data_IF_222609681061
#
_entry.id   IF_222609681061
#
_cell.length_a   1.000
_cell.length_b   1.000
_cell.length_c   1.000
_cell.angle_alpha   90.00
_cell.angle_beta   90.00
_cell.angle_gamma   90.00
#
_symmetry.space_group_name_H-M   'P 1'
#
loop_
_entity.id
_entity.type
_entity.pdbx_description
1 polymer ?
#
# COMPACT_ATOMS: atom_id res chain seq x y z
N UNK A 1 -18.29 24.94 -2.62
CA UNK A 1 -17.82 23.68 -3.80
C UNK A 1 -16.88 23.09 -1.96
N UNK A 2 -17.28 22.46 -1.53
CA UNK A 2 -16.48 21.78 -0.46
C UNK A 2 -15.99 20.43 -1.33
N UNK A 3 -14.48 20.69 -0.92
CA UNK A 3 -13.78 19.48 -1.06
C UNK A 3 -12.50 18.74 -0.43
N UNK A 4 -12.61 17.68 -0.21
CA UNK A 4 -12.14 16.96 0.68
C UNK A 4 -11.27 16.34 0.38
N UNK A 5 -9.79 16.57 0.27
CA UNK A 5 -8.47 15.26 -0.10
C UNK A 5 -7.76 14.35 0.62
N UNK A 6 -7.72 13.35 0.87
CA UNK A 6 -6.97 12.29 1.67
C UNK A 6 -5.77 11.90 0.52
N UNK A 7 -5.14 12.38 1.19
CA UNK A 7 -3.96 11.83 0.75
C UNK A 7 -3.33 10.81 1.28
N UNK A 8 -2.87 9.71 0.57
CA UNK A 8 -2.31 7.96 1.22
C UNK A 8 -1.09 8.48 1.95
N UNK A 9 -1.22 7.66 3.20
CA UNK A 9 -0.07 7.19 3.74
C UNK A 9 0.89 6.51 3.23
N UNK A 10 2.29 7.46 2.98
CA UNK A 10 2.98 6.34 2.31
C UNK A 10 4.50 6.22 3.46
N UNK A 11 4.14 6.78 4.52
CA UNK A 11 5.58 6.24 5.65
C UNK A 11 6.23 5.16 5.89
N UNK A 12 5.60 4.02 5.54
CA UNK A 12 6.21 2.83 5.35
C UNK A 12 6.25 2.17 4.43
N UNK A 13 6.13 2.38 3.13
CA UNK A 13 6.81 2.18 2.22
C UNK A 13 8.15 2.82 1.78
N UNK A 14 7.96 4.04 1.93
CA UNK A 14 9.21 4.73 1.55
C UNK A 14 10.57 4.58 2.98
N UNK A 15 9.80 3.88 4.12
CA UNK A 15 10.85 3.21 5.21
C UNK A 15 11.85 1.92 4.56
N UNK A 16 11.01 1.43 4.09
CA UNK A 16 10.90 0.09 3.35
C UNK A 16 12.30 0.23 2.32
N UNK A 17 11.67 0.99 1.53
CA UNK A 17 12.37 1.10 0.03
C UNK A 17 13.99 2.41 0.47
N UNK A 18 13.92 3.02 1.69
CA UNK A 18 15.61 3.34 1.99
C UNK A 18 16.23 2.39 2.86
N UNK A 19 15.92 1.57 3.79
CA UNK A 19 16.44 -0.04 4.45
C UNK A 19 16.90 -0.54 3.36
N UNK A 20 15.78 -1.40 2.30
CA UNK A 20 16.19 -2.15 1.26
C UNK A 20 17.20 -1.66 0.55
N UNK A 21 17.02 -0.22 0.20
CA UNK A 21 18.40 0.18 -0.75
C UNK A 21 19.23 -0.04 -0.10
N UNK A 22 19.72 0.33 1.20
CA UNK A 22 20.84 0.54 2.10
C UNK A 22 21.46 -0.76 2.48
N UNK A 23 20.56 -1.95 2.84
CA UNK A 23 21.22 -3.30 2.84
C UNK A 23 21.66 -3.63 1.60
N UNK A 24 20.75 -3.67 0.21
CA UNK A 24 21.39 -3.81 -0.76
C UNK A 24 22.66 -3.11 -1.26
N UNK A 25 22.96 -1.86 -1.22
CA UNK A 25 23.85 -1.60 -1.61
C UNK A 25 25.59 -1.79 -0.15
N UNK A 26 24.81 -2.09 0.93
CA UNK A 26 26.33 -2.38 1.94
C UNK A 26 26.25 -3.78 1.19
N UNK A 27 25.25 -4.39 1.32
CA UNK A 27 25.46 -6.19 0.74
C UNK A 27 25.98 -6.29 -0.26
N UNK A 28 25.89 -5.91 -1.54
CA UNK A 28 26.50 -5.87 -2.61
C UNK A 28 28.06 -5.32 -2.39
N UNK A 29 28.24 -4.31 -1.82
CA UNK A 29 29.96 -3.67 -2.13
C UNK A 29 30.49 -4.54 -0.77
N UNK A 30 30.15 -5.25 0.32
CA UNK A 30 30.60 -6.24 1.36
C UNK A 30 30.85 -7.40 0.66
N UNK A 31 30.21 -7.59 -0.73
CA UNK A 31 30.12 -9.18 -1.31
C UNK A 31 30.97 -9.15 -2.52
N UNK A 32 31.36 -7.85 -3.15
CA UNK A 32 32.42 -7.38 -4.48
C UNK A 32 33.53 -6.87 -3.47
N UNK A 33 34.36 -6.69 -2.18
CA UNK A 33 35.31 -6.30 -1.68
C UNK A 33 35.58 -7.69 -1.24
N UNK A 34 34.99 -8.71 -0.64
CA UNK A 34 35.42 -10.33 -0.47
C UNK A 34 35.72 -11.02 -1.88
N UNK A 35 35.11 -10.83 -2.81
CA UNK A 35 35.18 -11.12 -4.07
C UNK A 35 36.68 -10.64 -4.38
N UNK A 36 36.59 -9.73 -4.69
CA UNK A 36 38.32 -8.84 -4.88
C UNK A 36 39.68 -9.48 -3.98
N UNK A 37 39.51 -10.00 -2.81
CA UNK A 37 40.28 -10.10 -2.33
C UNK A 37 40.84 -11.45 -2.63
N UNK A 38 42.38 -11.56 -2.85
CA UNK A 38 43.32 -12.84 -3.21
C UNK A 38 43.16 -13.88 -1.64
N UNK A 39 43.18 -15.32 -2.20
CA UNK A 39 43.32 -16.17 -0.95
C UNK A 39 43.37 -17.75 -1.73
N UNK A 40 43.48 -18.55 -0.72
CA UNK A 40 43.97 -19.88 -1.19
C UNK A 40 43.40 -20.79 -0.39
N UNK A 41 43.24 -21.99 -1.27
CA UNK A 41 42.62 -22.85 -0.23
C UNK A 41 41.10 -22.39 0.30
N UNK A 42 40.89 -23.51 1.82
CA UNK A 42 39.45 -23.51 2.79
C UNK A 42 38.73 -21.99 2.60
N UNK A 43 39.97 -20.92 3.23
CA UNK A 43 39.96 -19.20 3.36
C UNK A 43 39.10 -18.83 2.28
N UNK A 44 39.70 -19.30 0.94
CA UNK A 44 39.21 -18.76 -0.49
C UNK A 44 37.29 -19.32 -0.48
N UNK A 45 36.91 -20.60 -0.02
CA UNK A 45 35.50 -20.72 -0.27
C UNK A 45 35.01 -20.38 1.17
N UNK A 46 35.03 -20.29 1.97
CA UNK A 46 34.51 -19.90 3.18
C UNK A 46 34.03 -18.34 2.69
N UNK A 47 35.27 -17.91 2.10
CA UNK A 47 35.18 -15.78 1.76
C UNK A 47 33.85 -16.15 0.68
N UNK A 48 33.97 -16.94 -0.74
CA UNK A 48 32.76 -16.90 -1.62
C UNK A 48 31.50 -17.50 -1.19
N UNK A 49 31.06 -18.13 -0.16
CA UNK A 49 30.48 -18.45 0.68
C UNK A 49 29.58 -17.48 1.01
N UNK A 50 30.55 -16.76 2.15
CA UNK A 50 29.89 -15.62 2.28
C UNK A 50 29.68 -14.03 1.71
N UNK A 51 30.36 -14.11 0.65
CA UNK A 51 30.17 -13.22 -0.57
C UNK A 51 28.91 -13.49 -1.29
N UNK A 52 28.71 -14.88 -1.50
CA UNK A 52 26.98 -15.42 -2.00
C UNK A 52 25.95 -14.90 -1.09
N UNK A 53 26.44 -15.33 0.00
CA UNK A 53 25.33 -15.17 1.21
C UNK A 53 24.44 -13.74 1.37
N UNK A 54 25.71 -12.66 1.36
CA UNK A 54 25.59 -11.24 1.23
C UNK A 54 25.07 -10.54 0.33
N UNK A 55 25.57 -11.31 -1.56
CA UNK A 55 24.70 -11.17 -2.52
C UNK A 55 23.33 -11.45 -2.48
N UNK A 56 22.57 -12.65 -1.65
CA UNK A 56 21.34 -13.08 -1.86
C UNK A 56 20.36 -12.20 -0.92
N UNK A 57 21.01 -11.72 0.39
CA UNK A 57 20.46 -10.70 1.48
C UNK A 57 20.25 -9.74 0.79
N UNK A 58 21.54 -9.50 -0.46
CA UNK A 58 21.15 -7.93 -0.98
C UNK A 58 20.59 -8.10 -2.13
N UNK A 59 20.36 -8.67 -2.74
CA UNK A 59 19.18 -9.05 -3.75
C UNK A 59 17.52 -8.62 -3.15
N UNK A 60 17.45 -10.07 -2.02
CA UNK A 60 16.09 -9.66 -1.59
C UNK A 60 15.98 -8.39 -1.43
N UNK A 61 16.75 -7.11 -0.43
CA UNK A 61 16.82 -5.99 0.01
C UNK A 61 16.47 -4.80 -1.14
N UNK A 62 17.33 -5.71 -2.03
CA UNK A 62 17.11 -4.71 -3.36
C UNK A 62 15.54 -5.07 -3.70
N UNK A 63 14.65 -5.94 -3.83
CA UNK A 63 13.65 -6.68 -4.21
C UNK A 63 12.63 -5.76 -3.89
N UNK A 64 12.72 -5.93 -2.66
CA UNK A 64 11.56 -5.22 -1.58
C UNK A 64 11.65 -3.38 -1.45
N UNK A 65 13.04 -3.14 -1.77
CA UNK A 65 12.93 -1.90 -2.31
C UNK A 65 12.05 -1.06 -4.01
N UNK A 66 12.88 -2.22 -4.60
CA UNK A 66 11.77 -2.29 -5.95
C UNK A 66 9.63 -2.33 -5.99
N UNK A 67 9.55 -3.26 -5.24
CA UNK A 67 8.31 -3.77 -5.02
C UNK A 67 7.73 -2.33 -4.16
N UNK A 68 8.37 -1.85 -3.26
CA UNK A 68 8.08 -0.61 -2.27
C UNK A 68 7.77 0.57 -2.97
N UNK A 69 8.45 0.82 -3.79
CA UNK A 69 8.84 2.03 -4.54
C UNK A 69 7.70 1.98 -6.01
N UNK A 70 7.41 0.70 -6.30
CA UNK A 70 6.37 0.43 -6.86
C UNK A 70 5.07 0.60 -6.98
N UNK A 71 4.83 -0.05 -5.40
CA UNK A 71 3.49 0.41 -4.68
C UNK A 71 3.52 2.10 -4.10
N UNK A 72 4.42 2.69 -3.94
CA UNK A 72 4.49 4.31 -3.45
C UNK A 72 3.95 4.96 -4.90
N UNK A 73 4.45 4.48 -6.59
CA UNK A 73 4.04 5.51 -7.39
C UNK A 73 2.70 5.04 -7.51
N UNK A 74 1.97 3.62 -7.27
CA UNK A 74 0.85 3.65 -7.34
C UNK A 74 -0.22 4.47 -6.52
N UNK A 75 -0.18 5.03 -5.38
CA UNK A 75 -0.65 5.38 -4.19
C UNK A 75 -1.30 6.58 -4.79
N UNK A 76 -2.41 6.92 -5.31
CA UNK A 76 -3.00 8.23 -5.74
C UNK A 76 -3.84 9.14 -4.54
N UNK A 77 -3.60 10.21 -4.43
CA UNK A 77 -4.63 10.67 -3.69
C UNK A 77 -6.17 10.71 -3.64
N UNK A 78 -6.89 10.77 -3.36
CA UNK A 78 -8.65 10.67 -3.62
C UNK A 78 -9.33 11.78 -2.98
N UNK A 79 -9.97 12.44 -3.72
CA UNK A 79 -10.92 13.44 -3.18
C UNK A 79 -12.37 13.20 -2.88
N UNK A 80 -13.10 14.02 -2.56
CA UNK A 80 -14.31 13.62 -2.41
C UNK A 80 -14.79 15.02 -2.41
N UNK A 81 -15.87 14.96 -3.37
CA UNK A 81 -16.44 16.53 -3.75
C UNK A 81 -17.76 15.96 -4.06
N UNK A 82 -18.80 17.27 -3.82
CA UNK A 82 -20.33 17.24 -4.36
C UNK A 82 -20.69 15.93 -5.80
N UNK A 83 -19.47 16.40 -6.64
CA UNK A 83 -20.20 15.35 -7.67
C UNK A 83 -19.83 14.34 -7.82
N UNK A 84 -18.91 13.78 -7.14
CA UNK A 84 -18.46 12.47 -7.07
C UNK A 84 -16.42 12.07 -6.36
N UNK A 85 -15.83 11.34 -6.88
CA UNK A 85 -14.54 11.17 -6.00
C UNK A 85 -13.57 11.37 -7.51
N UNK A 86 -12.69 11.93 -6.86
CA UNK A 86 -11.24 12.05 -8.10
C UNK A 86 -10.48 11.46 -7.49
N UNK A 87 -10.13 10.20 -8.35
CA UNK A 87 -8.82 9.35 -7.53
C UNK A 87 -7.63 9.50 -9.02
N UNK A 88 -7.00 10.28 -8.16
CA UNK A 88 -5.43 10.87 -9.31
C UNK A 88 -6.40 11.62 -10.86
N UNK A 89 -6.27 11.02 -11.55
CA UNK A 89 -6.65 11.70 -13.00
C UNK A 89 -8.55 11.53 -13.18
N UNK A 90 -8.83 10.04 -12.78
CA UNK A 90 -9.85 9.93 -12.73
C UNK A 90 -11.07 10.45 -12.13
N UNK A 91 -12.33 10.39 -12.48
CA UNK A 91 -13.43 11.57 -12.16
C UNK A 91 -14.67 10.31 -11.95
N UNK A 92 -15.25 9.79 -10.81
CA UNK A 92 -16.31 8.72 -10.77
C UNK A 92 -17.22 9.44 -10.09
N UNK A 93 -18.21 9.98 -10.71
CA UNK A 93 -19.67 10.57 -10.71
C UNK A 93 -20.56 9.50 -9.28
N UNK A 94 -21.52 10.36 -8.13
CA UNK A 94 -22.10 9.84 -7.45
C UNK A 94 -23.21 8.42 -8.16
N UNK A 95 -23.58 9.19 -9.17
CA UNK A 95 -24.51 8.91 -10.16
C UNK A 95 -24.01 7.61 -10.93
N UNK A 96 -22.71 7.21 -10.71
CA UNK A 96 -22.02 5.86 -11.20
C UNK A 96 -21.58 4.72 -9.85
N UNK A 97 -21.48 5.09 -8.97
CA UNK A 97 -21.40 4.39 -7.92
C UNK A 97 -22.71 3.53 -7.50
N UNK A 98 -22.35 2.25 -8.06
CA UNK A 98 -23.71 1.66 -7.20
C UNK A 98 -23.38 1.07 -5.66
N UNK A 99 -22.30 0.88 -5.73
CA UNK A 99 -21.80 0.77 -3.83
C UNK A 99 -20.72 0.89 -3.45
N UNK A 100 -20.93 1.54 -1.94
CA UNK A 100 -19.72 1.35 -1.50
C UNK A 100 -19.93 0.97 -0.05
N UNK A 101 -18.63 0.43 0.20
CA UNK A 101 -19.15 -0.37 1.51
C UNK A 101 -17.70 -0.96 2.35
N UNK A 102 -17.34 -1.21 3.47
CA UNK A 102 -16.16 -1.49 4.66
C UNK A 102 -16.32 -2.96 4.18
N UNK A 103 -15.34 -3.42 3.76
CA UNK A 103 -15.11 -4.80 4.05
C UNK A 103 -14.26 -5.23 4.71
N UNK A 104 -14.00 -6.20 6.02
CA UNK A 104 -12.99 -6.38 6.71
C UNK A 104 -12.65 -7.86 6.18
N UNK A 105 -11.02 -8.04 6.29
CA UNK A 105 -10.42 -9.22 5.80
C UNK A 105 -9.95 -9.58 6.60
N UNK A 106 -10.19 -10.84 7.71
CA UNK A 106 -9.47 -11.31 8.69
C UNK A 106 -8.39 -12.21 8.32
N UNK A 107 -6.96 -12.18 8.79
CA UNK A 107 -5.66 -12.85 7.94
C UNK A 107 -5.48 -13.61 9.50
N UNK A 108 -5.80 -15.32 9.48
CA UNK A 108 -5.60 -16.11 10.11
C UNK A 108 -4.35 -16.22 10.07
N UNK A 109 -3.76 -16.92 11.56
CA UNK A 109 -2.30 -17.30 11.33
C UNK A 109 -1.74 -18.57 11.00
N UNK A 110 -0.46 -18.86 10.11
CA UNK A 110 -0.12 -19.79 9.55
C UNK A 110 -0.08 -21.24 10.94
N UNK A 111 0.09 -20.72 12.21
CA UNK A 111 0.26 -21.73 13.26
C UNK A 111 -0.51 -21.66 14.29
N UNK A 112 -1.98 -20.80 13.82
CA UNK A 112 -2.85 -21.28 14.76
C UNK A 112 -3.85 -20.50 13.82
N UNK A 113 -4.84 -21.04 13.46
CA UNK A 113 -5.93 -20.74 12.21
C UNK A 113 -7.02 -20.59 13.17
N UNK A 114 -6.99 -20.61 14.55
CA UNK A 114 -8.44 -20.50 15.43
C UNK A 114 -8.46 -18.56 15.69
N UNK A 115 -7.15 -18.23 15.76
CA UNK A 115 -7.30 -16.65 16.29
C UNK A 115 -6.97 -15.57 14.99
N UNK A 116 -7.68 -15.01 15.13
CA UNK A 116 -7.38 -14.11 13.68
C UNK A 116 -6.22 -12.96 13.90
N UNK A 117 -4.79 -13.14 13.27
CA UNK A 117 -3.89 -12.25 13.51
C UNK A 117 -3.41 -10.93 13.31
N UNK A 118 -4.72 -10.84 12.25
CA UNK A 118 -4.62 -9.54 11.82
C UNK A 118 -5.96 -9.16 10.86
N UNK A 119 -6.70 -8.15 11.72
CA UNK A 119 -8.03 -7.80 10.51
C UNK A 119 -7.70 -6.40 9.75
N UNK A 120 -7.74 -6.87 8.69
CA UNK A 120 -7.70 -5.69 7.44
C UNK A 120 -8.91 -5.03 6.97
N UNK A 121 -9.13 -3.54 7.24
CA UNK A 121 -10.23 -2.76 6.47
C UNK A 121 -9.88 -2.46 5.42
N UNK A 122 -10.83 -2.51 3.99
CA UNK A 122 -10.97 -1.98 2.42
C UNK A 122 -12.43 -1.24 2.76
N UNK A 123 -12.54 -0.30 2.12
CA UNK A 123 -13.33 0.34 1.43
C UNK A 123 -13.32 0.09 -0.20
N UNK A 124 -14.17 -0.46 -0.22
CA UNK A 124 -14.44 -0.93 -1.53
C UNK A 124 -15.82 0.18 -2.28
N UNK A 125 -15.32 0.46 -3.05
CA UNK A 125 -16.46 1.42 -4.44
C UNK A 125 -16.06 0.51 -5.58
N UNK A 126 -17.67 0.34 -5.86
CA UNK A 126 -18.36 -0.61 -6.91
C UNK A 126 -18.98 0.82 -7.88
N UNK A 127 -17.96 0.61 -9.40
CA UNK A 127 -18.86 1.43 -10.23
C UNK A 127 -20.22 0.54 -10.96
N UNK A 128 -20.64 1.11 -11.74
CA UNK A 128 -22.22 0.32 -12.27
C UNK A 128 -21.13 0.31 -13.75
N UNK A 129 -20.23 0.50 -14.26
CA UNK A 129 -19.49 -0.40 -15.32
C UNK A 129 -18.75 -1.68 -14.63
N UNK A 130 -18.85 -2.04 -13.45
CA UNK A 130 -17.81 -3.28 -13.28
C UNK A 130 -16.65 -3.22 -12.88
N UNK A 131 -15.90 -1.68 -12.38
CA UNK A 131 -15.13 -1.30 -11.78
C UNK A 131 -15.40 -1.35 -10.05
N UNK A 132 -14.03 -1.56 -9.83
CA UNK A 132 -13.97 -1.76 -8.25
C UNK A 132 -12.62 -1.17 -7.66
N UNK A 133 -12.74 0.60 -6.74
CA UNK A 133 -11.53 0.92 -6.44
C UNK A 133 -11.46 0.41 -5.38
N UNK A 134 -10.53 0.29 -4.63
CA UNK A 134 -10.47 -0.20 -3.34
C UNK A 134 -9.27 0.10 -2.36
N UNK A 135 -9.22 1.18 -1.49
CA UNK A 135 -8.74 1.55 -0.46
C UNK A 135 -8.66 0.99 0.97
N UNK A 136 -7.23 0.48 1.23
CA UNK A 136 -6.82 0.33 2.83
C UNK A 136 -6.84 1.26 3.52
N UNK A 137 -7.44 0.68 5.07
CA UNK A 137 -7.28 1.31 5.92
C UNK A 137 -5.93 1.81 6.93
N UNK A 138 -4.86 1.21 6.56
CA UNK A 138 -3.36 1.29 6.40
C UNK A 138 -2.63 2.22 5.68
N UNK A 139 -3.36 3.03 4.30
CA UNK A 139 -2.63 3.89 3.48
C UNK A 139 -3.83 5.01 3.71
N UNK A 140 -5.35 5.23 3.80
CA UNK A 140 -6.08 5.87 3.70
C UNK A 140 -7.07 6.15 4.85
N UNK A 141 -7.59 7.03 5.38
CA UNK A 141 -8.42 6.92 6.75
C UNK A 141 -10.09 6.54 5.98
N UNK A 142 -9.90 5.10 5.97
CA UNK A 142 -11.48 4.83 5.36
C UNK A 142 -12.78 5.23 5.30
N UNK A 143 -12.61 5.75 7.35
CA UNK A 143 -14.11 5.74 8.11
C UNK A 143 -14.44 7.33 7.42
N UNK A 144 -13.63 8.58 7.49
CA UNK A 144 -13.62 9.74 7.26
C UNK A 144 -14.15 10.00 5.33
N UNK A 145 -13.40 8.97 4.91
CA UNK A 145 -13.63 8.65 3.52
C UNK A 145 -14.96 8.76 3.26
N UNK A 146 -15.51 7.40 4.24
CA UNK A 146 -16.77 6.90 3.67
C UNK A 146 -17.88 8.10 4.24
N UNK A 147 -17.92 8.32 5.74
CA UNK A 147 -18.67 9.13 6.11
C UNK A 147 -18.71 10.84 4.82
N UNK A 148 -17.95 11.29 4.33
CA UNK A 148 -18.05 12.45 3.25
C UNK A 148 -18.66 12.26 2.49
N UNK A 149 -17.95 11.32 1.91
CA UNK A 149 -19.12 10.42 0.70
C UNK A 149 -20.84 10.06 1.28
N UNK A 150 -21.05 9.73 2.13
CA UNK A 150 -22.39 9.93 3.28
C UNK A 150 -23.00 11.03 2.87
N UNK A 151 -22.35 12.63 3.40
CA UNK A 151 -22.93 13.71 3.30
C UNK A 151 -23.13 13.91 1.86
N UNK A 152 -22.49 13.90 0.97
CA UNK A 152 -22.70 14.20 -0.11
C UNK A 152 -23.97 13.05 -1.14
N UNK A 153 -23.89 11.91 -0.84
CA UNK A 153 -24.70 10.74 -1.49
C UNK A 153 -26.19 11.27 -0.48
N UNK A 154 -26.91 11.88 0.65
CA UNK A 154 -27.87 12.28 1.49
C UNK A 154 -28.89 12.55 0.55
N UNK A 155 -29.97 11.77 0.68
CA UNK A 155 -31.48 12.22 -0.05
C UNK A 155 -32.22 13.58 0.27
N UNK A 156 -32.39 14.49 -0.50
CA UNK A 156 -32.90 15.93 -0.38
C UNK A 156 -34.36 15.59 0.60
N UNK A 157 -34.66 14.56 1.06
CA UNK A 157 -35.99 14.35 1.64
C UNK A 157 -35.85 14.24 3.45
N UNK A 158 -35.25 14.91 3.36
CA UNK A 158 -35.05 15.15 5.67
C UNK A 158 -35.73 16.55 5.99
N UNK A 159 -35.58 17.67 4.95
CA UNK A 159 -36.18 18.87 5.06
C UNK A 159 -37.39 19.50 4.81
N UNK A 160 -38.28 18.66 4.22
CA UNK A 160 -39.79 19.09 3.46
C UNK A 160 -40.87 18.27 4.56
N UNK A 161 -40.65 17.65 5.73
CA UNK A 161 -41.41 17.52 6.54
C UNK A 161 -41.81 18.29 8.01
N UNK A 162 -40.78 19.30 7.92
CA UNK A 162 -41.24 20.52 8.89
C UNK A 162 -41.74 21.85 8.47
N UNK A 163 -42.89 21.57 7.70
CA UNK A 163 -43.74 23.01 7.18
C UNK A 163 -45.07 22.59 7.28
#
# INVERSE_FOLDING_TARGET
MDSYVFSPDRTEDLTYLIIGLFVAAVGYWIAWRLYRRPGTGDELNRRLLTAMLLGFVATIGLGTSIFSGWNYARLLPVEVSEEGLRIGKENLPFAEIRNAHIEEEQSYALLNPQTPSRTSRFLVVESSEGKAYVFGEDQYPIREMMGRMREFVRPPEAAEREE
#
